data_IF_771415317394
#
_entry.id   IF_771415317394
#
_cell.length_a   1.000
_cell.length_b   1.000
_cell.length_c   1.000
_cell.angle_alpha   90.00
_cell.angle_beta   90.00
_cell.angle_gamma   90.00
#
_symmetry.space_group_name_H-M   'P 1'
#
loop_
_entity.id
_entity.type
_entity.pdbx_description
1 polymer ?
#
# COMPACT_ATOMS: atom_id res chain seq x y z
N UNK A 1 -9.05 -5.37 74.03
CA UNK A 1 -10.55 -5.41 74.48
C UNK A 1 -11.49 -4.63 73.80
N UNK A 2 -12.38 -5.07 72.91
CA UNK A 2 -13.29 -4.86 72.26
C UNK A 2 -14.00 -3.29 72.46
N UNK A 3 -14.61 -2.11 72.24
CA UNK A 3 -15.90 -2.70 71.44
C UNK A 3 -16.30 -1.21 70.79
N UNK A 4 -17.00 -1.02 69.81
CA UNK A 4 -17.39 -0.13 69.04
C UNK A 4 -16.78 0.02 67.29
N UNK A 5 -18.02 -0.58 66.52
CA UNK A 5 -19.30 -0.18 66.28
C UNK A 5 -19.68 0.98 65.13
N UNK A 6 -20.42 0.77 63.98
CA UNK A 6 -20.92 1.21 63.06
C UNK A 6 -19.95 1.20 61.91
N UNK A 7 -20.70 1.32 60.59
CA UNK A 7 -22.20 0.46 60.54
C UNK A 7 -22.23 0.11 58.75
N UNK A 8 -22.89 -0.15 58.20
CA UNK A 8 -22.66 -1.10 56.70
C UNK A 8 -23.89 0.29 56.11
N UNK A 9 -23.35 0.30 55.27
CA UNK A 9 -24.39 1.49 53.90
C UNK A 9 -24.44 0.43 52.51
N UNK A 10 -25.11 -0.59 52.11
CA UNK A 10 -25.62 -1.80 51.18
C UNK A 10 -26.54 -0.63 50.84
N UNK A 11 -25.49 -0.40 49.18
CA UNK A 11 -26.50 0.38 48.63
C UNK A 11 -26.96 -0.13 46.90
N UNK A 12 -27.66 -0.77 46.90
CA UNK A 12 -28.29 -1.36 45.92
C UNK A 12 -29.57 -1.83 45.95
N UNK A 13 -30.69 -2.26 44.77
CA UNK A 13 -30.30 -1.84 43.25
C UNK A 13 -31.69 -1.01 43.13
N UNK A 14 -31.89 0.20 41.83
CA UNK A 14 -33.38 -0.17 40.87
C UNK A 14 -32.69 1.20 39.70
N UNK A 15 -33.45 0.92 38.42
CA UNK A 15 -34.60 0.21 37.99
C UNK A 15 -34.38 0.40 36.67
N UNK A 16 -34.69 -0.59 35.74
CA UNK A 16 -35.52 -0.46 34.75
C UNK A 16 -35.48 0.58 33.87
N UNK A 17 -35.23 0.82 32.75
CA UNK A 17 -35.31 0.85 31.44
C UNK A 17 -35.35 1.15 29.99
N UNK A 18 -35.85 0.02 29.50
CA UNK A 18 -35.86 -0.14 27.65
C UNK A 18 -36.64 0.86 26.92
N UNK A 19 -36.60 1.48 25.72
CA UNK A 19 -37.52 2.12 25.28
C UNK A 19 -36.56 2.29 24.00
N UNK A 20 -36.79 1.28 22.67
CA UNK A 20 -37.59 1.74 21.56
C UNK A 20 -36.86 2.68 20.54
N UNK A 21 -36.61 1.84 19.03
CA UNK A 21 -37.76 1.76 18.06
C UNK A 21 -36.63 1.42 17.33
N UNK A 22 -37.50 0.10 16.68
CA UNK A 22 -38.53 -0.03 15.29
C UNK A 22 -38.51 0.85 14.34
N UNK A 23 -37.71 0.35 13.01
CA UNK A 23 -37.58 1.14 11.75
C UNK A 23 -37.50 0.02 10.59
N UNK A 24 -38.44 -0.54 10.63
CA UNK A 24 -38.42 -2.04 9.33
C UNK A 24 -39.90 -1.19 8.35
N UNK A 25 -39.25 -0.86 7.53
CA UNK A 25 -40.08 -0.32 5.82
C UNK A 25 -39.97 -1.34 5.43
N UNK A 26 -41.20 -1.95 5.17
CA UNK A 26 -41.55 -2.94 3.69
C UNK A 26 -42.60 -1.31 2.71
N UNK A 27 -41.28 -1.89 1.61
CA UNK A 27 -42.21 -1.77 -0.12
C UNK A 27 -44.19 -1.16 -0.03
N UNK A 28 -44.11 -0.59 -0.45
CA UNK A 28 -45.32 -1.26 -1.52
C UNK A 28 -45.48 -1.28 -3.00
N UNK A 29 -45.57 -2.70 -3.66
CA UNK A 29 -45.77 -2.45 -4.63
C UNK A 29 -47.08 -1.81 -5.35
N UNK A 30 -46.75 -0.86 -6.63
CA UNK A 30 -48.57 -1.02 -7.15
C UNK A 30 -47.91 -0.55 -8.37
N UNK A 31 -48.19 -0.39 -9.86
CA UNK A 31 -49.14 -1.28 -10.07
C UNK A 31 -49.29 -0.84 -11.77
N UNK A 32 -49.38 -1.96 -13.12
CA UNK A 32 -50.05 -2.69 -13.79
C UNK A 32 -50.22 -1.09 -15.18
N UNK A 33 -49.35 -1.01 -16.26
CA UNK A 33 -50.44 -1.18 -16.91
C UNK A 33 -49.89 -2.09 -18.30
N UNK A 34 -51.29 -2.76 -18.58
CA UNK A 34 -51.08 -3.54 -20.13
C UNK A 34 -52.45 -2.93 -20.60
N UNK A 35 -52.27 -2.80 -21.89
CA UNK A 35 -53.12 -2.71 -22.80
C UNK A 35 -52.88 -2.39 -23.72
N UNK A 36 -52.60 -3.19 -25.11
CA UNK A 36 -53.56 -2.99 -26.32
C UNK A 36 -53.09 -4.23 -26.86
N UNK A 37 -53.90 -5.74 -26.93
CA UNK A 37 -54.77 -5.98 -27.85
C UNK A 37 -54.92 -5.16 -28.81
N UNK A 38 -55.46 -5.78 -30.73
CA UNK A 38 -55.18 -6.84 -31.24
C UNK A 38 -55.53 -6.90 -32.58
N UNK A 39 -55.17 -8.12 -33.30
CA UNK A 39 -55.80 -8.30 -34.93
C UNK A 39 -54.56 -9.09 -35.83
N UNK A 40 -54.14 -9.95 -35.77
CA UNK A 40 -55.34 -10.96 -36.92
C UNK A 40 -55.41 -10.31 -38.21
N UNK A 41 -54.63 -11.80 -38.68
CA UNK A 41 -55.30 -12.83 -39.65
C UNK A 41 -54.24 -13.59 -40.03
N UNK A 42 -54.46 -15.33 -39.96
CA UNK A 42 -54.28 -16.32 -40.87
C UNK A 42 -53.78 -16.14 -42.29
N UNK A 43 -52.79 -16.93 -43.05
CA UNK A 43 -52.78 -18.79 -42.67
C UNK A 43 -52.11 -19.09 -43.55
N UNK A 44 -50.65 -20.38 -42.92
CA UNK A 44 -50.25 -21.78 -43.83
C UNK A 44 -49.54 -21.42 -44.95
N UNK A 45 -48.82 -22.27 -45.29
CA UNK A 45 -47.35 -23.01 -45.57
C UNK A 45 -46.24 -22.22 -46.28
N UNK A 46 -45.32 -22.82 -46.06
CA UNK A 46 -44.76 -23.46 -46.92
C UNK A 46 -42.78 -23.42 -46.25
N UNK A 47 -42.58 -25.15 -45.47
CA UNK A 47 -41.44 -25.66 -46.61
C UNK A 47 -40.01 -24.80 -45.90
N UNK A 48 -39.16 -25.74 -45.23
CA UNK A 48 -38.09 -25.86 -45.72
C UNK A 48 -36.83 -24.93 -46.11
N UNK A 49 -35.98 -24.19 -45.38
CA UNK A 49 -34.92 -24.28 -45.48
C UNK A 49 -34.09 -24.01 -44.96
N UNK A 50 -32.10 -24.52 -44.38
CA UNK A 50 -30.97 -24.68 -43.57
C UNK A 50 -30.85 -23.03 -43.91
N UNK A 51 -30.39 -22.32 -42.99
CA UNK A 51 -29.09 -21.54 -42.86
C UNK A 51 -29.13 -20.98 -41.70
N UNK A 52 -28.78 -22.87 -41.04
CA UNK A 52 -27.35 -22.77 -40.23
C UNK A 52 -26.27 -22.15 -40.17
N UNK A 53 -25.89 -20.48 -40.02
CA UNK A 53 -24.73 -19.97 -39.45
C UNK A 53 -23.72 -20.65 -38.98
N UNK A 54 -23.16 -21.50 -39.34
CA UNK A 54 -21.94 -22.37 -38.90
C UNK A 54 -21.51 -21.20 -38.43
N UNK A 55 -21.09 -20.60 -37.21
CA UNK A 55 -19.53 -19.78 -37.20
C UNK A 55 -18.77 -21.44 -37.13
N UNK A 56 -17.42 -21.19 -38.23
CA UNK A 56 -16.27 -22.21 -37.99
C UNK A 56 -15.44 -21.22 -37.09
N UNK A 57 -14.70 -22.55 -36.13
CA UNK A 57 -14.03 -22.50 -35.50
C UNK A 57 -13.68 -21.30 -34.23
N UNK A 58 -14.35 -21.76 -33.20
CA UNK A 58 -13.57 -20.81 -31.71
C UNK A 58 -12.67 -21.81 -30.94
N UNK A 59 -12.65 -23.10 -31.48
CA UNK A 59 -11.55 -23.90 -30.84
C UNK A 59 -10.06 -24.48 -31.95
N UNK A 60 -9.52 -23.18 -31.95
CA UNK A 60 -8.19 -23.23 -31.98
C UNK A 60 -7.42 -21.80 -31.71
N UNK A 61 -7.69 -21.15 -30.75
CA UNK A 61 -6.96 -20.51 -29.87
C UNK A 61 -6.46 -20.78 -28.84
N UNK A 62 -4.88 -21.02 -28.71
CA UNK A 62 -4.26 -21.49 -27.99
C UNK A 62 -4.89 -20.40 -26.30
N UNK A 63 -5.23 -20.95 -25.71
CA UNK A 63 -5.50 -20.58 -24.24
C UNK A 63 -4.05 -20.07 -23.66
N UNK A 64 -4.08 -18.68 -23.57
CA UNK A 64 -2.67 -18.11 -23.60
C UNK A 64 -2.34 -18.70 -21.83
N UNK A 65 -1.90 -19.48 -21.46
CA UNK A 65 -1.83 -19.90 -20.25
C UNK A 65 -0.36 -19.27 -19.67
N UNK A 66 -0.41 -17.84 -19.05
CA UNK A 66 -0.45 -17.35 -18.31
C UNK A 66 0.98 -17.69 -17.76
N UNK A 67 2.63 -18.12 -18.52
CA UNK A 67 3.09 -18.57 -17.94
C UNK A 67 4.02 -18.17 -16.19
N UNK A 68 3.39 -18.71 -15.02
CA UNK A 68 4.04 -18.13 -13.66
C UNK A 68 5.21 -17.54 -13.76
N UNK A 69 5.28 -16.54 -13.09
CA UNK A 69 7.02 -16.18 -12.51
C UNK A 69 7.48 -17.28 -12.45
N UNK A 70 8.48 -17.53 -12.62
CA UNK A 70 9.90 -18.31 -11.67
C UNK A 70 10.46 -17.30 -10.50
N UNK A 71 11.18 -17.98 -9.40
CA UNK A 71 11.80 -17.50 -8.35
C UNK A 71 12.73 -16.44 -9.03
N UNK A 72 13.78 -17.09 -9.88
CA UNK A 72 14.28 -16.39 -10.59
C UNK A 72 14.09 -14.82 -11.11
N UNK A 73 12.84 -14.60 -11.79
CA UNK A 73 12.07 -13.23 -11.96
C UNK A 73 12.07 -12.66 -11.05
N UNK A 74 11.34 -13.43 -10.09
CA UNK A 74 11.04 -12.52 -8.92
C UNK A 74 12.05 -12.08 -7.96
N UNK A 75 13.70 -12.66 -7.88
CA UNK A 75 14.38 -12.03 -7.95
C UNK A 75 14.82 -10.68 -8.02
N UNK A 76 15.09 -11.18 -9.42
CA UNK A 76 15.59 -9.71 -10.48
C UNK A 76 14.38 -8.41 -10.25
N UNK A 77 13.65 -9.29 -9.84
CA UNK A 77 12.77 -7.83 -9.83
C UNK A 77 12.94 -7.07 -8.86
N UNK A 78 12.97 -7.95 -7.61
CA UNK A 78 13.39 -7.25 -6.26
C UNK A 78 14.62 -6.59 -6.50
N UNK A 79 15.67 -7.44 -6.75
CA UNK A 79 17.32 -6.96 -6.98
C UNK A 79 17.25 -5.40 -7.92
N UNK A 80 16.54 -4.92 -8.80
CA UNK A 80 16.07 -4.18 -9.63
C UNK A 80 15.49 -2.99 -8.53
N UNK A 81 14.41 -3.60 -7.75
CA UNK A 81 13.84 -2.44 -6.95
C UNK A 81 14.60 -1.68 -5.79
N UNK A 82 15.53 -2.65 -5.55
CA UNK A 82 16.65 -2.22 -4.54
C UNK A 82 17.71 -1.40 -4.58
N UNK A 83 17.75 -1.69 -6.09
CA UNK A 83 19.41 -0.69 -6.51
C UNK A 83 18.12 0.59 -7.34
N UNK A 84 17.13 0.69 -7.19
CA UNK A 84 16.27 2.12 -7.33
C UNK A 84 16.07 2.65 -5.95
N UNK A 85 16.07 2.21 -5.78
CA UNK A 85 16.06 3.02 -3.97
C UNK A 85 16.78 3.05 -3.45
N UNK A 86 18.48 3.07 -3.74
CA UNK A 86 19.03 4.16 -3.72
C UNK A 86 19.54 4.83 -4.60
N UNK A 87 19.66 6.45 -4.17
CA UNK A 87 20.08 7.58 -4.48
C UNK A 87 22.08 6.67 -5.36
N UNK A 88 22.00 7.08 -6.42
CA UNK A 88 23.61 6.92 -6.99
C UNK A 88 24.36 8.23 -6.67
N UNK A 89 24.38 9.06 -5.86
CA UNK A 89 25.32 10.19 -5.93
C UNK A 89 25.49 10.10 -4.38
N UNK A 90 24.22 9.90 -3.61
CA UNK A 90 24.54 9.84 -1.61
C UNK A 90 24.40 8.90 -0.83
N UNK A 91 24.10 7.20 -2.41
CA UNK A 91 23.66 6.24 -1.15
C UNK A 91 22.77 6.24 -0.64
N UNK A 92 21.71 7.29 -0.50
CA UNK A 92 20.75 7.63 0.58
C UNK A 92 19.81 6.60 0.15
N UNK A 93 18.50 5.94 0.73
CA UNK A 93 17.36 5.57 0.61
C UNK A 93 16.55 6.72 0.60
N UNK A 94 15.75 6.43 -0.96
CA UNK A 94 15.10 7.47 -1.27
C UNK A 94 13.77 6.58 -1.37
N UNK A 95 12.45 7.42 -1.13
CA UNK A 95 11.09 6.80 -1.15
C UNK A 95 10.87 6.85 -2.81
N UNK A 96 10.74 5.59 -3.07
CA UNK A 96 10.10 5.42 -4.81
C UNK A 96 8.94 4.90 -5.10
N UNK A 97 7.90 5.49 -5.72
CA UNK A 97 6.62 5.19 -6.49
C UNK A 97 6.81 4.14 -7.61
N UNK A 98 6.62 2.67 -7.32
CA UNK A 98 6.61 2.08 -8.57
C UNK A 98 5.48 1.95 -9.37
N UNK A 99 5.91 2.58 -10.73
CA UNK A 99 4.99 2.70 -11.49
C UNK A 99 4.79 2.14 -12.78
N UNK A 100 4.13 1.88 -13.67
CA UNK A 100 4.40 1.70 -15.27
C UNK A 100 5.97 1.53 -15.51
N UNK A 101 6.07 2.99 -15.69
CA UNK A 101 7.66 3.45 -15.93
C UNK A 101 8.68 2.50 -15.24
N UNK A 102 9.07 2.69 -14.02
CA UNK A 102 9.99 1.56 -13.23
C UNK A 102 10.06 -0.07 -14.52
N UNK A 103 8.77 -0.54 -14.47
CA UNK A 103 9.05 -1.60 -14.95
C UNK A 103 9.18 -1.90 -16.76
N UNK A 104 8.97 -0.83 -17.20
CA UNK A 104 9.75 -0.59 -18.84
C UNK A 104 10.70 -0.42 -19.08
N UNK A 105 11.74 0.53 -17.78
CA UNK A 105 12.88 0.80 -17.52
C UNK A 105 13.68 -1.34 -17.29
N UNK A 106 13.10 -1.62 -16.40
CA UNK A 106 13.81 -3.07 -15.99
C UNK A 106 13.40 -3.60 -17.32
N UNK A 107 12.52 -3.49 -17.79
CA UNK A 107 12.39 -4.47 -19.28
C UNK A 107 13.70 -3.76 -20.50
N UNK A 108 14.12 -2.76 -20.17
CA UNK A 108 15.16 -2.41 -21.35
C UNK A 108 16.52 -3.36 -21.07
N UNK A 109 16.48 -3.33 -19.30
CA UNK A 109 17.57 -3.96 -18.73
C UNK A 109 17.66 -5.70 -18.71
N UNK A 110 16.64 -6.23 -19.06
CA UNK A 110 16.06 -7.68 -18.49
C UNK A 110 16.03 -8.18 -19.88
N UNK A 111 16.78 -9.59 -20.42
CA UNK A 111 15.96 -10.20 -22.00
C UNK A 111 14.67 -11.03 -21.57
N UNK A 112 13.78 -10.93 -20.01
CA UNK A 112 12.97 -11.81 -19.91
C UNK A 112 12.01 -11.47 -21.16
N UNK A 113 11.06 -12.24 -21.58
CA UNK A 113 10.16 -12.25 -22.98
C UNK A 113 8.76 -11.92 -22.41
N UNK A 114 8.66 -11.26 -20.88
CA UNK A 114 7.76 -10.70 -20.20
C UNK A 114 7.65 -9.58 -21.01
N UNK A 115 6.15 -8.87 -20.46
CA UNK A 115 6.02 -7.25 -20.67
C UNK A 115 5.86 -6.80 -19.27
N UNK A 116 6.25 -4.95 -19.42
CA UNK A 116 6.07 -4.60 -18.08
C UNK A 116 4.82 -4.47 -17.30
N UNK A 117 4.01 -4.59 -18.01
CA UNK A 117 2.41 -4.97 -17.61
C UNK A 117 2.40 -5.97 -16.34
N UNK A 118 3.00 -6.95 -16.86
CA UNK A 118 3.12 -8.24 -16.53
C UNK A 118 3.77 -8.15 -15.12
N UNK A 119 5.16 -7.23 -15.19
CA UNK A 119 6.10 -7.28 -14.12
C UNK A 119 5.46 -6.77 -12.68
N UNK A 120 4.75 -4.92 -13.43
CA UNK A 120 4.19 -3.78 -12.54
C UNK A 120 2.92 -5.57 -11.90
N UNK A 121 1.76 -5.99 -12.67
CA UNK A 121 0.89 -6.76 -11.90
C UNK A 121 1.17 -7.93 -11.45
N UNK A 122 2.71 -8.77 -11.54
CA UNK A 122 3.05 -9.36 -10.55
C UNK A 122 3.91 -8.97 -9.58
N UNK A 123 4.38 -7.68 -9.66
CA UNK A 123 5.01 -6.80 -8.45
C UNK A 123 4.01 -6.70 -7.62
N UNK A 124 2.92 -5.65 -7.54
CA UNK A 124 2.11 -5.34 -6.82
C UNK A 124 1.09 -6.46 -5.52
N UNK A 125 1.35 -7.90 -6.52
CA UNK A 125 1.09 -9.38 -5.42
C UNK A 125 1.97 -9.24 -4.75
N UNK A 126 3.59 -9.14 -4.61
CA UNK A 126 4.77 -9.58 -4.04
C UNK A 126 4.82 -8.77 -2.70
N UNK A 127 4.42 -7.25 -2.87
CA UNK A 127 4.40 -6.37 -2.12
C UNK A 127 4.01 -7.15 -0.49
N UNK A 128 3.02 -8.05 -0.23
CA UNK A 128 2.62 -8.29 0.86
C UNK A 128 3.49 -9.42 1.05
N UNK A 129 4.58 -9.86 0.21
CA UNK A 129 5.08 -11.07 0.90
C UNK A 129 6.75 -10.81 0.97
N UNK A 130 6.94 -9.16 1.20
CA UNK A 130 8.47 -8.76 1.35
C UNK A 130 8.82 -9.80 2.95
N UNK A 131 8.54 -9.95 3.62
CA UNK A 131 8.64 -10.01 4.43
C UNK A 131 9.43 -11.92 4.48
N UNK A 132 8.69 -12.53 3.36
CA UNK A 132 9.46 -13.95 2.73
C UNK A 132 10.61 -14.29 2.61
N UNK A 133 11.08 -13.11 1.42
CA UNK A 133 11.88 -12.91 1.22
C UNK A 133 13.47 -13.31 1.77
N UNK A 134 14.12 -13.58 1.48
CA UNK A 134 15.60 -14.05 1.97
C UNK A 134 16.46 -13.23 2.07
N UNK A 135 16.05 -11.88 2.01
CA UNK A 135 16.51 -10.78 2.15
C UNK A 135 17.02 -10.18 3.61
N UNK A 136 18.52 -9.75 4.04
CA UNK A 136 18.85 -9.58 5.34
C UNK A 136 17.55 -8.47 5.83
N UNK A 137 17.82 -8.50 7.18
CA UNK A 137 16.71 -7.23 8.04
C UNK A 137 16.54 -6.20 7.68
N UNK A 138 18.29 -5.43 6.92
CA UNK A 138 18.00 -4.06 6.75
C UNK A 138 17.99 -3.70 5.35
N UNK A 139 18.20 -5.01 4.52
CA UNK A 139 17.23 -4.54 2.83
C UNK A 139 15.97 -4.66 2.95
N UNK A 140 14.91 -5.84 4.06
CA UNK A 140 13.77 -5.35 4.00
C UNK A 140 13.28 -4.27 5.02
N UNK A 141 14.09 -3.58 5.55
CA UNK A 141 13.29 -2.13 6.23
C UNK A 141 13.63 -1.46 5.27
N UNK A 142 14.35 -0.90 4.41
CA UNK A 142 14.52 -0.40 3.69
C UNK A 142 13.77 -0.39 2.24
N UNK A 143 13.07 -1.46 1.97
CA UNK A 143 11.97 -1.74 1.06
C UNK A 143 11.09 -1.45 1.49
N UNK A 144 10.51 -1.56 2.88
CA UNK A 144 9.41 -0.92 3.27
C UNK A 144 9.02 0.54 4.05
N UNK A 145 10.57 1.05 4.34
CA UNK A 145 10.47 2.45 4.22
C UNK A 145 10.16 2.76 2.86
N UNK A 146 10.99 2.63 1.96
CA UNK A 146 11.42 2.92 0.79
C UNK A 146 10.07 2.95 -0.11
N UNK A 147 8.85 2.02 -0.14
CA UNK A 147 8.12 1.49 -1.05
C UNK A 147 6.67 1.79 -0.31
N UNK A 148 6.90 2.76 1.58
CA UNK A 148 5.97 3.02 2.31
C UNK A 148 4.67 1.72 2.05
N UNK A 149 5.45 0.56 2.39
CA UNK A 149 4.98 -0.42 2.87
C UNK A 149 4.21 -0.98 4.54
N UNK A 150 3.17 -0.76 4.80
CA UNK A 150 2.84 -1.54 6.08
C UNK A 150 3.82 -2.35 6.79
N UNK A 151 4.34 -2.58 7.97
CA UNK A 151 4.58 -3.77 8.81
C UNK A 151 3.46 -4.74 8.79
N UNK A 152 2.46 -5.61 8.38
CA UNK A 152 2.01 -6.25 8.54
C UNK A 152 2.18 -7.88 9.42
N UNK A 153 3.27 -8.01 9.09
CA UNK A 153 4.06 -9.21 10.08
C UNK A 153 4.72 -8.40 11.42
N UNK A 154 4.11 -9.22 12.63
CA UNK A 154 4.48 -8.98 13.94
C UNK A 154 5.58 -9.30 14.39
N UNK A 155 6.14 -10.34 13.67
CA UNK A 155 7.60 -11.23 13.86
C UNK A 155 8.12 -10.46 13.56
N UNK A 156 8.53 -10.32 12.45
CA UNK A 156 9.63 -9.07 11.89
C UNK A 156 9.43 -7.68 12.34
N UNK A 157 8.63 -7.22 12.90
CA UNK A 157 8.99 -5.95 13.02
C UNK A 157 9.49 -6.20 14.60
N UNK A 158 9.18 -7.27 15.34
CA UNK A 158 9.70 -7.45 16.66
C UNK A 158 11.17 -7.71 16.58
N UNK A 159 11.10 -8.16 15.46
CA UNK A 159 12.95 -8.86 15.02
C UNK A 159 13.83 -7.52 14.75
N UNK A 160 12.93 -6.72 14.02
CA UNK A 160 13.47 -5.45 13.55
C UNK A 160 13.93 -4.11 14.70
N UNK A 161 12.80 -4.24 15.87
CA UNK A 161 12.98 -3.68 16.97
C UNK A 161 14.31 -4.03 17.75
N UNK A 162 14.32 -5.59 17.99
CA UNK A 162 15.71 -5.84 18.63
C UNK A 162 17.12 -5.09 18.19
N UNK A 163 17.26 -4.78 16.83
CA UNK A 163 18.44 -4.32 16.05
C UNK A 163 18.40 -2.57 16.26
N UNK A 164 17.55 -2.15 15.77
CA UNK A 164 17.04 -0.83 15.59
C UNK A 164 15.87 -0.01 16.29
N UNK A 165 16.02 1.08 16.55
CA UNK A 165 14.77 2.18 16.84
C UNK A 165 14.54 2.32 15.50
N UNK A 166 12.51 1.69 15.76
CA UNK A 166 11.73 2.44 14.50
C UNK A 166 10.73 3.28 14.99
N UNK A 167 10.32 4.28 14.08
CA UNK A 167 8.89 4.95 14.33
C UNK A 167 8.06 4.37 12.74
N UNK A 168 6.89 4.27 13.49
CA UNK A 168 5.90 4.03 12.33
C UNK A 168 4.85 4.74 12.58
N UNK A 169 4.06 4.44 11.26
CA UNK A 169 3.19 5.66 11.17
C UNK A 169 1.39 5.11 11.52
N UNK A 170 0.32 6.10 11.43
CA UNK A 170 -0.75 5.06 12.10
C UNK A 170 -0.85 3.79 11.15
N UNK A 171 -0.79 3.43 9.65
CA UNK A 171 -0.92 2.73 9.29
C UNK A 171 0.17 2.15 8.92
N UNK A 172 1.39 1.33 10.13
CA UNK A 172 1.90 0.43 10.46
C UNK A 172 2.94 0.84 9.41
N UNK A 173 3.31 2.02 8.75
CA UNK A 173 4.89 1.93 7.47
C UNK A 173 5.68 2.64 8.39
N UNK A 174 6.91 2.44 7.72
CA UNK A 174 8.31 3.07 8.76
C UNK A 174 8.50 4.35 7.81
N UNK A 175 8.53 4.74 9.01
CA UNK A 175 8.87 6.44 8.74
C UNK A 175 10.45 6.73 9.09
N UNK A 176 11.12 6.65 9.90
CA UNK A 176 12.29 6.67 10.39
C UNK A 176 12.34 5.26 11.00
N UNK A 177 13.98 5.15 10.83
CA UNK A 177 14.88 3.79 11.45
C UNK A 177 16.12 4.28 11.62
N UNK A 178 16.79 4.02 12.86
CA UNK A 178 18.34 3.70 13.40
C UNK A 178 18.68 2.51 13.97
N UNK A 179 19.95 2.24 13.43
CA UNK A 179 20.59 0.92 14.34
C UNK A 179 20.37 1.51 15.74
N UNK A 180 20.34 0.32 16.81
CA UNK A 180 20.95 0.51 18.19
C UNK A 180 21.86 0.51 18.55
N UNK A 181 22.80 1.55 19.10
CA UNK A 181 24.27 2.03 19.59
C UNK A 181 24.00 0.94 20.32
N UNK A 182 25.10 -0.11 20.66
CA UNK A 182 25.33 -0.81 22.22
C UNK A 182 26.30 0.08 22.58
N UNK A 183 26.55 0.37 24.06
CA UNK A 183 27.34 0.94 24.85
C UNK A 183 28.64 -0.15 25.07
N UNK A 184 29.70 0.36 25.03
CA UNK A 184 30.89 -0.15 24.72
C UNK A 184 31.08 -1.44 23.15
N UNK A 185 30.75 -1.22 22.58
CA UNK A 185 30.69 -2.20 20.91
C UNK A 185 32.09 -0.60 20.26
N UNK A 186 33.26 -1.65 20.46
CA UNK A 186 34.31 -0.51 19.32
C UNK A 186 33.67 -0.75 18.05
N UNK A 187 33.28 0.41 17.34
CA UNK A 187 32.90 0.12 15.95
C UNK A 187 33.80 -0.35 14.84
N UNK A 188 33.23 -1.89 14.83
CA UNK A 188 33.75 -2.64 13.69
C UNK A 188 33.71 -1.99 12.37
N UNK A 189 35.13 -1.50 11.87
CA UNK A 189 34.38 0.14 10.86
C UNK A 189 33.77 -1.12 9.18
N UNK A 190 33.90 -2.15 9.33
CA UNK A 190 33.51 -2.88 8.23
C UNK A 190 32.17 -3.94 8.65
N UNK A 191 31.41 -4.32 9.24
CA UNK A 191 30.64 -5.58 9.45
C UNK A 191 29.36 -4.58 10.06
N UNK A 192 29.59 -3.33 10.60
CA UNK A 192 28.04 -2.58 11.29
C UNK A 192 27.39 -1.68 10.64
N UNK A 193 27.74 -1.68 9.46
CA UNK A 193 27.27 -0.66 8.09
C UNK A 193 25.53 -0.92 8.27
N UNK A 194 24.94 -0.10 8.47
CA UNK A 194 23.33 0.27 8.64
C UNK A 194 22.91 1.04 7.72
N UNK A 195 21.92 1.33 7.16
CA UNK A 195 21.58 2.60 6.49
C UNK A 195 20.30 3.19 7.67
N UNK A 196 20.82 4.69 7.78
CA UNK A 196 19.77 5.14 8.83
C UNK A 196 19.25 5.91 8.11
N UNK A 197 17.98 6.31 8.48
CA UNK A 197 17.01 7.21 7.91
C UNK A 197 16.12 7.94 9.31
N UNK A 198 16.32 8.55 9.68
CA UNK A 198 16.18 9.72 10.82
C UNK A 198 15.77 10.94 10.85
N UNK A 199 14.49 11.19 10.14
CA UNK A 199 14.03 12.80 10.26
C UNK A 199 12.80 12.93 11.01
N UNK A 200 13.70 14.26 12.27
CA UNK A 200 12.98 14.56 13.48
C UNK A 200 11.80 15.51 13.18
N UNK A 201 11.43 15.98 11.94
CA UNK A 201 10.26 16.14 11.76
C UNK A 201 9.69 15.54 11.28
N UNK A 202 9.74 14.51 9.86
CA UNK A 202 8.79 13.07 9.91
C UNK A 202 8.22 12.75 11.05
N UNK A 203 9.13 12.25 12.37
CA UNK A 203 8.80 11.78 13.67
C UNK A 203 7.60 12.81 14.22
N UNK A 204 7.95 14.21 14.15
CA UNK A 204 6.96 15.22 15.09
C UNK A 204 5.84 15.19 14.53
N UNK A 205 5.54 14.90 12.93
CA UNK A 205 4.42 14.96 12.37
C UNK A 205 3.44 13.28 12.66
N UNK A 206 4.17 12.33 12.79
CA UNK A 206 3.20 11.28 13.87
C UNK A 206 2.78 11.64 14.68
N UNK A 207 4.14 12.43 16.14
CA UNK A 207 3.53 12.56 17.44
C UNK A 207 2.61 13.33 17.12
N UNK A 208 2.65 14.24 16.11
CA UNK A 208 1.24 15.37 16.41
C UNK A 208 -0.27 15.18 15.82
N UNK A 209 -0.22 13.38 14.82
CA UNK A 209 -1.53 13.03 14.20
C UNK A 209 -1.75 14.02 13.03
N UNK A 210 -0.49 14.50 12.46
CA UNK A 210 -0.56 15.36 10.98
C UNK A 210 -0.36 14.24 9.74
N UNK A 211 -1.14 13.37 9.65
CA UNK A 211 -0.91 12.50 8.92
C UNK A 211 -1.64 13.14 7.57
N UNK A 212 -1.79 13.90 6.84
CA UNK A 212 -1.91 14.18 5.62
C UNK A 212 -1.04 14.84 4.25
N UNK A 213 -0.03 15.25 4.81
CA UNK A 213 1.09 16.42 3.82
C UNK A 213 1.67 14.95 3.87
N UNK A 214 1.91 15.07 2.53
CA UNK A 214 3.21 14.16 1.57
C UNK A 214 4.51 14.43 1.58
N UNK A 215 5.60 14.35 2.09
CA UNK A 215 6.53 15.04 2.07
C UNK A 215 7.21 15.69 1.07
N UNK A 216 7.44 17.08 1.43
CA UNK A 216 7.94 17.98 0.19
C UNK A 216 8.49 17.21 -1.04
N UNK A 217 8.11 16.63 -1.96
CA UNK A 217 8.62 16.40 -3.24
C UNK A 217 9.61 17.22 -3.83
N UNK A 218 10.77 17.08 -3.64
CA UNK A 218 12.35 18.28 -4.30
C UNK A 218 12.52 19.22 -2.80
N UNK A 219 13.71 19.29 -2.13
CA UNK A 219 14.45 20.24 -2.20
C UNK A 219 15.03 20.71 -3.16
N UNK A 220 13.66 21.23 -4.15
CA UNK A 220 14.66 22.07 -5.15
C UNK A 220 15.15 23.76 -4.27
N UNK A 221 16.38 23.30 -4.32
CA UNK A 221 16.80 24.57 -3.56
C UNK A 221 17.29 25.69 -4.96
N UNK A 222 16.69 26.57 -4.52
CA UNK A 222 16.42 27.92 -5.76
C UNK A 222 15.36 28.65 -5.47
N UNK A 223 15.10 29.15 -4.40
CA UNK A 223 14.57 31.03 -4.08
C UNK A 223 15.76 31.98 -4.04
N UNK A 224 15.69 31.85 -5.64
CA UNK A 224 16.52 33.36 -6.10
C UNK A 224 15.62 34.20 -5.20
N UNK A 225 15.76 34.97 -4.46
CA UNK A 225 15.13 36.90 -3.95
C UNK A 225 15.98 38.07 -4.97
N UNK A 226 15.37 37.93 -5.82
CA UNK A 226 15.35 38.68 -6.69
C UNK A 226 15.20 40.50 -5.59
N UNK A 227 15.95 40.58 -4.84
CA UNK A 227 16.65 41.90 -4.39
C UNK A 227 16.11 43.00 -4.46
N UNK A 228 15.07 43.72 -4.60
CA UNK A 228 14.17 44.62 -4.97
C UNK A 228 15.47 46.66 -4.63
N UNK A 229 15.89 46.44 -6.05
CA UNK A 229 16.74 47.78 -5.86
C UNK A 229 15.59 49.12 -6.67
N UNK A 230 15.01 49.66 -5.26
CA UNK A 230 14.71 50.67 -5.36
C UNK A 230 15.58 51.53 -4.53
N UNK A 231 16.29 52.25 -5.23
CA UNK A 231 17.26 53.16 -4.80
C UNK A 231 17.11 54.41 -5.48
N UNK A 232 16.37 55.34 -4.84
CA UNK A 232 16.32 56.68 -4.88
C UNK A 232 17.37 57.35 -4.02
N UNK A 233 18.06 57.82 -5.25
CA UNK A 233 18.94 58.91 -4.28
C UNK A 233 19.13 60.06 -4.96
N UNK A 234 18.50 60.89 -4.85
CA UNK A 234 19.04 62.71 -4.94
C UNK A 234 20.46 62.68 -5.04
N UNK A 235 20.91 64.10 -6.00
CA UNK A 235 21.56 64.99 -6.05
C UNK A 235 21.60 65.45 -7.37
#
# INVERSE_FOLDING_TARGET
MYEGSSDEHEMDPTSEGPSSSSGRTRTPARRRSARNKEEEVASEERTSSLRKRSNPSALDRPAKTRRRFTDEEIKEMWLFVVNKIRDPFTDRIIKLQIGLKTWTEFKMTSDSPRDAISFYCCFRRLVHTLYTTNFDLQTKANLHYALSIPIENQEFLEELRQVADIVLDSHQRIVAYRKKRVPGALLNMNEDYWDEVWDEEAIRRVEQGDEGAPPPANFDAGEEEEEDTSGDVFL
#
